data_IF_738341347028
#
_entry.id   IF_738341347028
#
_cell.length_a   1.000
_cell.length_b   1.000
_cell.length_c   1.000
_cell.angle_alpha   90.00
_cell.angle_beta   90.00
_cell.angle_gamma   90.00
#
_symmetry.space_group_name_H-M   'P 1'
#
loop_
_entity.id
_entity.type
_entity.pdbx_description
1 polymer ?
#
# COMPACT_ATOMS: atom_id res chain seq x y z
N UNK A 1 -20.52 -7.38 -10.08
CA UNK A 1 -18.85 -7.54 -9.21
C UNK A 1 -18.82 -6.50 -8.58
N UNK A 2 -18.16 -7.26 -7.67
CA UNK A 2 -18.25 -6.34 -6.07
C UNK A 2 -16.70 -5.68 -6.56
N UNK A 3 -17.38 -4.54 -5.44
CA UNK A 3 -15.58 -3.58 -5.40
C UNK A 3 -15.17 -3.61 -3.76
N UNK A 4 -13.93 -4.31 -3.89
CA UNK A 4 -13.13 -3.80 -2.32
C UNK A 4 -12.00 -2.58 -2.55
N UNK A 5 -12.08 -1.47 -1.69
CA UNK A 5 -11.12 -1.08 -1.23
C UNK A 5 -10.38 -1.59 -0.60
N UNK A 6 -8.71 -0.98 -0.59
CA UNK A 6 -7.90 -1.81 0.10
C UNK A 6 -7.08 -0.15 0.44
N UNK A 7 -6.50 -0.50 1.23
CA UNK A 7 -5.65 0.92 2.44
C UNK A 7 -4.86 -0.04 3.25
N UNK A 8 -3.26 0.35 2.32
CA UNK A 8 -2.30 -0.15 3.01
C UNK A 8 -1.38 0.96 3.51
N UNK A 9 -0.62 0.32 4.49
CA UNK A 9 0.64 1.22 5.04
C UNK A 9 1.86 0.16 5.40
N UNK A 10 3.46 0.68 5.95
CA UNK A 10 4.22 0.27 6.20
C UNK A 10 5.19 0.81 7.20
N UNK A 11 5.28 0.78 8.13
CA UNK A 11 6.46 1.20 9.02
C UNK A 11 7.85 0.75 9.29
N UNK A 12 8.76 1.34 9.66
CA UNK A 12 9.64 0.71 10.15
C UNK A 12 10.58 1.64 11.20
N UNK A 13 10.90 1.48 12.46
CA UNK A 13 11.66 1.85 13.34
C UNK A 13 13.03 1.56 13.82
N UNK A 14 13.98 1.89 14.09
CA UNK A 14 14.85 1.51 14.97
C UNK A 14 14.96 1.36 16.21
N UNK A 15 16.01 0.39 16.54
CA UNK A 15 16.15 0.46 18.02
C UNK A 15 17.47 0.72 18.46
N UNK A 16 17.65 0.72 19.92
CA UNK A 16 19.18 0.54 20.58
C UNK A 16 19.92 -0.63 19.98
N UNK A 17 19.67 -1.71 19.64
CA UNK A 17 20.30 -2.79 19.61
C UNK A 17 20.61 -3.32 17.99
N UNK A 18 20.32 -2.36 17.28
CA UNK A 18 20.78 -2.18 15.69
C UNK A 18 19.84 -2.91 15.41
N UNK A 19 18.97 -4.00 15.56
CA UNK A 19 17.76 -4.06 15.20
C UNK A 19 16.64 -3.01 14.70
N UNK A 20 16.13 -3.29 13.56
CA UNK A 20 15.06 -2.22 13.26
C UNK A 20 13.78 -3.24 13.40
N UNK A 21 12.58 -2.44 13.63
CA UNK A 21 11.82 -3.09 13.97
C UNK A 21 10.12 -2.43 12.53
N UNK A 22 9.96 -3.39 12.05
CA UNK A 22 8.54 -3.07 10.87
C UNK A 22 7.25 -3.41 10.95
N UNK A 23 6.49 -2.47 10.70
CA UNK A 23 4.84 -3.22 10.79
C UNK A 23 4.13 -2.72 9.50
N UNK A 24 3.12 -3.74 9.06
CA UNK A 24 2.02 -3.15 8.34
C UNK A 24 1.08 -3.02 8.84
N UNK A 25 0.18 -2.37 7.75
CA UNK A 25 -1.53 -2.50 8.05
C UNK A 25 -2.17 -2.68 7.27
N UNK A 26 -3.24 -3.17 7.08
CA UNK A 26 -4.20 -2.89 5.66
C UNK A 26 -5.75 -2.75 6.57
N UNK A 27 -6.06 -1.98 5.59
CA UNK A 27 -7.97 -1.88 5.45
C UNK A 27 -8.39 -2.48 4.52
N UNK A 28 -9.89 -3.54 4.63
CA UNK A 28 -10.28 -3.77 3.60
C UNK A 28 -11.52 -3.64 3.83
N UNK A 29 -12.56 -3.13 2.72
CA UNK A 29 -13.74 -2.37 2.60
C UNK A 29 -14.35 -3.25 1.35
N UNK A 30 -15.43 -3.65 2.03
CA UNK A 30 -16.78 -3.86 0.89
C UNK A 30 -17.79 -3.25 1.27
N UNK A 31 -18.66 -2.20 0.91
CA UNK A 31 -19.62 -1.40 1.47
C UNK A 31 -19.36 -1.59 2.59
N UNK A 32 -20.62 -1.49 3.50
CA UNK A 32 -20.07 -1.20 5.29
C UNK A 32 -19.49 -1.93 5.52
N UNK A 33 -18.61 -3.00 5.75
CA UNK A 33 -18.28 -4.60 6.18
C UNK A 33 -16.47 -4.00 5.95
N UNK A 34 -16.06 -3.69 6.87
CA UNK A 34 -14.70 -3.85 7.10
C UNK A 34 -13.98 -4.94 7.64
N UNK A 35 -12.76 -5.01 7.27
CA UNK A 35 -11.52 -5.86 8.12
C UNK A 35 -10.37 -5.34 8.65
N UNK A 36 -9.67 -5.34 9.09
CA UNK A 36 -8.65 -4.66 9.80
C UNK A 36 -7.51 -5.87 9.97
N UNK A 37 -6.48 -5.78 9.16
CA UNK A 37 -5.39 -7.04 9.52
C UNK A 37 -4.06 -6.02 9.69
N UNK A 38 -3.15 -6.52 10.70
CA UNK A 38 -1.27 -6.03 10.79
C UNK A 38 -0.54 -7.28 11.14
N UNK A 39 1.05 -6.99 10.78
CA UNK A 39 1.73 -7.42 11.86
C UNK A 39 2.96 -6.92 11.33
N UNK A 40 4.04 -7.53 11.48
CA UNK A 40 5.25 -7.31 12.04
C UNK A 40 6.37 -7.91 11.84
N UNK A 41 7.20 -7.31 11.42
CA UNK A 41 8.78 -8.16 11.57
C UNK A 41 10.05 -7.50 11.53
N UNK A 42 11.26 -8.33 12.16
CA UNK A 42 12.51 -7.60 12.16
C UNK A 42 13.49 -7.73 10.88
N UNK A 43 14.23 -6.94 11.27
CA UNK A 43 15.00 -6.57 10.09
C UNK A 43 14.25 -6.16 8.76
N UNK A 44 13.86 -5.72 8.64
CA UNK A 44 13.12 -5.15 7.29
C UNK A 44 13.09 -3.95 7.11
N UNK A 45 12.04 -3.34 5.89
CA UNK A 45 12.60 -2.02 5.17
C UNK A 45 11.08 -1.46 5.35
N UNK A 46 11.34 -0.12 5.46
CA UNK A 46 9.73 0.74 5.23
C UNK A 46 8.97 -0.03 3.67
N UNK A 47 9.99 0.36 2.65
CA UNK A 47 9.52 -0.23 1.45
C UNK A 47 9.05 -1.96 1.37
N UNK A 48 9.86 -2.66 2.39
CA UNK A 48 9.30 -4.40 1.89
C UNK A 48 7.84 -4.16 2.99
N UNK A 49 7.78 -3.56 4.28
CA UNK A 49 6.15 -3.27 5.08
C UNK A 49 5.28 -2.68 4.25
N UNK A 50 5.59 -1.70 3.17
CA UNK A 50 4.20 -1.44 2.42
C UNK A 50 4.15 -2.56 1.14
N UNK A 51 4.79 -3.89 0.57
CA UNK A 51 4.68 -4.56 -0.33
C UNK A 51 4.06 -5.68 0.66
N UNK A 52 4.56 -5.67 2.06
CA UNK A 52 4.07 -6.79 2.64
C UNK A 52 2.48 -6.62 2.96
N UNK A 53 2.16 -5.28 3.15
CA UNK A 53 0.76 -4.75 3.89
C UNK A 53 -0.34 -5.35 2.72
N UNK A 54 0.28 -5.21 1.03
CA UNK A 54 -0.18 -5.63 -0.11
C UNK A 54 -0.92 -7.04 -0.01
N UNK A 55 0.34 -7.53 0.19
CA UNK A 55 0.46 -9.08 -0.18
C UNK A 55 -0.45 -9.41 0.87
N UNK A 56 -0.24 -9.37 2.21
CA UNK A 56 -1.36 -9.51 3.19
C UNK A 56 -2.78 -9.44 3.00
N UNK A 57 -3.13 -8.71 2.91
CA UNK A 57 -4.46 -8.08 1.91
C UNK A 57 -4.75 -9.04 1.15
N UNK A 58 -4.20 -9.05 -0.19
CA UNK A 58 -4.42 -9.75 -1.27
C UNK A 58 -4.64 -11.22 -0.74
N UNK A 59 -3.48 -11.75 -0.24
CA UNK A 59 -3.89 -13.35 0.67
C UNK A 59 -4.86 -13.36 1.70
N UNK A 60 -5.52 -12.47 2.09
CA UNK A 60 -6.99 -12.76 2.90
C UNK A 60 -8.22 -12.57 2.33
N UNK A 61 -8.07 -11.85 1.21
CA UNK A 61 -9.30 -12.15 0.23
C UNK A 61 -9.44 -13.86 -0.37
N UNK A 62 -10.31 -14.47 -0.12
CA UNK A 62 -10.88 -15.79 -0.50
C UNK A 62 -11.42 -15.71 -1.94
N UNK A 63 -12.22 -14.45 -2.51
CA UNK A 63 -12.39 -14.44 -3.90
C UNK A 63 -11.85 -13.76 -4.60
N UNK A 64 -11.61 -13.85 -5.68
CA UNK A 64 -11.04 -13.64 -6.66
C UNK A 64 -11.53 -12.85 -7.86
N UNK A 65 -13.15 -12.51 -8.39
CA UNK A 65 -13.80 -11.87 -8.97
C UNK A 65 -14.57 -10.93 -8.20
N UNK A 66 -13.54 -9.82 -8.35
CA UNK A 66 -13.62 -8.36 -7.40
C UNK A 66 -12.81 -7.10 -8.09
N UNK A 67 -13.47 -5.89 -8.05
CA UNK A 67 -13.07 -5.11 -8.60
C UNK A 67 -12.12 -4.63 -7.54
N UNK A 68 -10.69 -3.90 -7.45
CA UNK A 68 -9.72 -3.48 -6.39
C UNK A 68 -9.74 -2.22 -6.46
N UNK A 69 -9.74 -1.25 -5.77
CA UNK A 69 -8.94 -0.25 -5.62
C UNK A 69 -7.84 -0.54 -4.42
N UNK A 70 -7.03 -0.03 -4.43
CA UNK A 70 -5.31 -0.18 -3.91
C UNK A 70 -5.14 1.24 -3.72
N UNK A 71 -4.96 1.62 -2.65
CA UNK A 71 -4.73 3.00 -1.82
C UNK A 71 -3.03 2.81 -0.96
N UNK A 72 -2.33 3.56 -1.21
CA UNK A 72 -0.92 4.00 -0.46
C UNK A 72 -0.31 5.10 -0.73
N UNK A 73 0.17 5.46 0.21
CA UNK A 73 0.83 6.82 -0.01
C UNK A 73 2.55 6.11 -0.46
N UNK A 74 2.65 5.16 -0.32
CA UNK A 74 4.21 4.84 -0.89
C UNK A 74 4.51 4.85 -2.45
N UNK A 75 4.75 6.05 -2.58
CA UNK A 75 5.66 6.58 -4.43
C UNK A 75 6.06 4.82 -4.67
N UNK A 76 6.88 4.63 -4.07
CA UNK A 76 7.83 3.71 -4.67
C UNK A 76 6.83 2.26 -5.24
N UNK A 77 5.50 1.95 -4.26
CA UNK A 77 4.85 1.03 -4.66
C UNK A 77 3.91 1.27 -5.40
N UNK A 78 3.09 2.25 -5.68
CA UNK A 78 2.71 2.67 -6.60
C UNK A 78 2.77 3.15 -7.97
N UNK A 79 4.01 3.85 -7.97
CA UNK A 79 4.77 3.95 -9.02
C UNK A 79 5.20 2.46 -10.23
N UNK A 80 5.57 1.49 -9.72
CA UNK A 80 6.19 0.08 -9.97
C UNK A 80 5.25 -0.16 -10.81
N UNK A 81 3.26 -0.25 -10.15
CA UNK A 81 2.57 -0.44 -11.15
C UNK A 81 1.97 0.94 -12.29
N UNK A 82 2.12 2.04 -11.81
CA UNK A 82 1.37 2.54 -12.57
C UNK A 82 2.63 3.02 -13.99
N UNK A 83 3.73 2.93 -13.46
CA UNK A 83 4.72 3.15 -14.51
C UNK A 83 5.60 1.82 -14.87
N UNK A 84 4.69 0.92 -14.65
CA UNK A 84 5.19 -0.46 -15.24
C UNK A 84 6.53 -1.01 -14.86
N UNK A 85 7.15 -0.28 -14.45
CA UNK A 85 8.39 -1.17 -14.17
C UNK A 85 8.88 -2.54 -14.06
N UNK A 86 7.61 -3.17 -13.30
CA UNK A 86 7.83 -4.78 -13.79
C UNK A 86 8.10 -5.32 -15.03
N UNK A 87 7.81 -5.04 -16.04
CA UNK A 87 7.78 -5.65 -16.99
C UNK A 87 9.31 -5.17 -17.82
N UNK A 88 10.11 -4.33 -17.46
CA UNK A 88 11.42 -4.40 -18.05
C UNK A 88 12.35 -5.68 -16.92
N UNK A 89 12.02 -5.27 -15.45
CA UNK A 89 12.32 -6.37 -14.76
C UNK A 89 12.19 -7.74 -15.16
N UNK A 90 10.87 -7.76 -15.88
CA UNK A 90 11.01 -9.25 -16.15
C UNK A 90 11.35 -9.74 -17.74
N UNK A 91 11.49 -9.05 -17.98
CA UNK A 91 12.50 -8.81 -19.68
C UNK A 91 13.67 -8.92 -19.37
N UNK A 92 14.52 -8.18 -18.51
CA UNK A 92 15.73 -8.53 -17.99
C UNK A 92 16.31 -8.98 -17.46
N UNK A 93 15.56 -10.36 -16.73
CA UNK A 93 15.68 -11.14 -15.63
C UNK A 93 15.76 -11.21 -14.30
N UNK A 94 15.18 -9.76 -14.05
CA UNK A 94 15.16 -9.24 -12.87
C UNK A 94 16.53 -8.64 -12.05
N UNK A 95 17.06 -8.09 -13.37
CA UNK A 95 18.05 -7.20 -13.24
C UNK A 95 17.69 -5.98 -13.61
N UNK A 96 18.75 -5.07 -12.68
CA UNK A 96 18.80 -3.26 -13.30
C UNK A 96 19.80 -3.80 -13.98
N UNK A 97 19.34 -1.95 -15.13
CA UNK A 97 20.73 -1.53 -16.26
C UNK A 97 21.61 -1.48 -15.59
N UNK A 98 22.40 -1.43 -14.10
CA UNK A 98 23.82 -1.13 -13.44
C UNK A 98 24.15 -2.82 -13.63
N UNK A 99 23.24 -3.56 -14.14
CA UNK A 99 23.47 -5.39 -13.79
C UNK A 99 23.47 -6.16 -12.25
N UNK A 100 22.42 -5.03 -11.51
CA UNK A 100 22.64 -5.87 -10.34
C UNK A 100 21.16 -6.02 -9.81
N UNK A 101 20.63 -7.10 -8.51
CA UNK A 101 19.40 -8.04 -8.71
C UNK A 101 18.55 -6.54 -8.32
N UNK A 102 17.44 -6.70 -8.76
CA UNK A 102 16.17 -5.64 -8.45
C UNK A 102 16.06 -5.88 -6.83
N UNK A 103 16.31 -4.94 -6.29
CA UNK A 103 15.65 -4.50 -4.83
C UNK A 103 13.94 -5.74 -5.15
N UNK A 104 13.80 -5.91 -3.22
CA UNK A 104 13.06 -6.73 -3.11
C UNK A 104 12.08 -7.74 -3.98
N UNK A 105 13.08 -8.24 -5.02
CA UNK A 105 12.85 -9.16 -5.78
C UNK A 105 11.63 -10.58 -5.13
N UNK A 106 11.76 -10.81 -4.37
CA UNK A 106 10.98 -12.10 -3.65
C UNK A 106 9.70 -11.45 -3.55
N UNK A 107 9.94 -10.18 -2.97
CA UNK A 107 8.17 -9.67 -2.66
C UNK A 107 7.72 -9.28 -3.69
N UNK A 108 8.68 -8.82 -4.79
CA UNK A 108 7.89 -8.13 -6.49
C UNK A 108 6.89 -9.07 -6.94
N UNK A 109 7.50 -10.61 -7.19
CA UNK A 109 7.53 -11.92 -7.77
C UNK A 109 6.37 -12.25 -7.39
N UNK A 110 6.41 -12.32 -5.44
CA UNK A 110 5.39 -12.78 -4.91
C UNK A 110 3.92 -11.44 -5.17
N UNK A 111 4.19 -10.85 -5.04
CA UNK A 111 2.85 -9.72 -5.56
C UNK A 111 2.67 -9.63 -6.83
N UNK A 112 3.11 -10.19 -7.85
CA UNK A 112 2.77 -9.65 -9.15
C UNK A 112 2.22 -11.08 -9.38
N UNK A 113 2.94 -12.35 -9.20
CA UNK A 113 1.59 -13.44 -8.81
C UNK A 113 0.47 -13.66 -8.52
N UNK A 114 0.11 -12.62 -7.24
CA UNK A 114 -1.15 -12.34 -6.70
C UNK A 114 -2.29 -11.53 -7.60
N UNK A 115 -1.32 -10.23 -8.06
CA UNK A 115 -2.22 -9.28 -9.07
C UNK A 115 -2.78 -10.08 -10.17
N UNK A 116 -2.17 -11.06 -10.24
CA UNK A 116 -2.29 -11.65 -11.84
C UNK A 116 -4.13 -12.58 -11.38
N UNK A 117 -4.32 -12.33 -10.27
CA UNK A 117 -5.51 -13.62 -10.29
C UNK A 117 -6.95 -12.62 -9.85
N UNK A 118 -6.32 -11.27 -10.20
CA UNK A 118 -7.85 -10.54 -10.22
C UNK A 118 -7.70 -10.16 -11.63
N UNK A 119 -8.97 -9.87 -11.92
CA UNK A 119 -9.24 -9.15 -13.38
C UNK A 119 -9.48 -7.65 -13.38
N UNK A 120 -9.82 -6.84 -12.54
CA UNK A 120 -10.16 -5.62 -12.56
C UNK A 120 -9.25 -4.95 -11.08
N UNK A 121 -7.82 -4.10 -10.66
CA UNK A 121 -7.09 -3.97 -10.18
C UNK A 121 -6.78 -2.32 -10.34
N UNK A 122 -6.80 -1.28 -9.68
CA UNK A 122 -6.23 -0.30 -10.13
C UNK A 122 -5.70 0.30 -8.49
N UNK A 123 -4.98 1.04 -9.12
CA UNK A 123 -3.69 1.76 -7.90
C UNK A 123 -3.65 3.30 -7.60
N UNK A 124 -3.90 3.49 -6.56
CA UNK A 124 -4.52 5.16 -6.47
C UNK A 124 -3.09 5.85 -5.23
N UNK A 125 -2.85 6.82 -5.30
CA UNK A 125 -1.59 7.17 -4.90
C UNK A 125 -2.89 8.20 -3.60
N UNK A 126 -2.23 8.42 -2.20
CA UNK A 126 -2.84 9.16 -1.25
C UNK A 126 -1.68 9.78 -0.83
N UNK A 127 -1.51 11.07 -0.25
CA UNK A 127 -0.73 11.29 1.10
C UNK A 127 -0.97 11.04 2.03
N UNK A 128 0.11 10.58 2.84
CA UNK A 128 0.13 10.16 4.10
C UNK A 128 0.38 10.94 5.33
N UNK A 129 -0.14 10.45 6.26
CA UNK A 129 -0.41 11.65 7.65
C UNK A 129 -0.64 12.72 7.70
N UNK A 130 -1.93 13.14 6.74
CA UNK A 130 -2.81 14.00 6.88
C UNK A 130 -3.42 14.11 8.47
N UNK A 131 -3.53 14.93 8.60
CA UNK A 131 -4.47 15.24 9.59
C UNK A 131 -5.85 15.85 9.39
N UNK A 132 -6.70 15.26 9.46
CA UNK A 132 -8.20 15.72 8.88
C UNK A 132 -8.89 17.16 9.30
N UNK A 133 -8.05 17.60 10.85
CA UNK A 133 -8.63 18.39 10.97
C UNK A 133 -8.08 20.12 10.99
N UNK A 134 -6.72 19.38 9.78
CA UNK A 134 -6.18 20.88 9.09
C UNK A 134 -6.49 20.85 7.48
N UNK A 135 -8.00 21.64 7.52
CA UNK A 135 -8.72 21.51 6.19
C UNK A 135 -7.84 22.55 5.24
N UNK A 136 -6.84 23.15 5.59
CA UNK A 136 -5.74 23.69 4.39
C UNK A 136 -4.78 22.93 3.99
N UNK A 137 -4.45 22.05 4.74
CA UNK A 137 -3.34 21.36 4.52
C UNK A 137 -4.45 19.91 3.54
N UNK A 138 -5.86 19.23 3.94
CA UNK A 138 -6.34 18.25 3.51
C UNK A 138 -6.95 19.09 2.06
N UNK A 139 -7.27 20.23 1.91
CA UNK A 139 -7.78 20.53 0.54
C UNK A 139 -6.86 20.99 -0.09
N UNK A 140 -5.45 21.45 -0.15
CA UNK A 140 -4.26 21.20 -0.96
C UNK A 140 -3.72 19.84 -1.72
N UNK A 141 -4.27 18.81 -0.43
CA UNK A 141 -3.56 18.04 -1.32
C UNK A 141 -4.90 17.19 -1.94
N UNK A 142 -6.03 17.71 -1.58
CA UNK A 142 -7.08 16.80 -2.85
C UNK A 142 -6.95 17.27 -4.26
N UNK A 143 -6.42 18.16 -4.47
CA UNK A 143 -5.47 19.04 -5.77
C UNK A 143 -4.80 17.65 -6.15
N UNK A 144 -4.01 17.39 -5.70
CA UNK A 144 -2.78 16.64 -6.18
C UNK A 144 -3.47 15.11 -6.12
N UNK A 145 -4.05 15.00 -4.98
CA UNK A 145 -4.59 13.23 -5.45
C UNK A 145 -5.70 13.51 -6.78
N UNK A 146 -6.57 14.20 -7.36
CA UNK A 146 -7.55 14.33 -8.37
C UNK A 146 -5.96 14.18 -9.44
N UNK A 147 -4.94 14.99 -9.54
CA UNK A 147 -3.50 14.97 -10.16
C UNK A 147 -3.03 13.47 -10.42
N UNK A 148 -2.92 12.41 -9.31
CA UNK A 148 -2.62 11.69 -9.21
C UNK A 148 -3.51 10.07 -10.00
N UNK A 149 -4.76 10.46 -9.45
CA UNK A 149 -5.57 9.43 -9.67
C UNK A 149 -6.94 9.88 -10.65
N UNK A 150 -7.44 10.62 -10.81
CA UNK A 150 -7.93 11.46 -11.83
C UNK A 150 -9.53 12.20 -11.16
N UNK A 151 -10.50 12.24 -11.76
CA UNK A 151 -11.32 13.43 -11.42
C UNK A 151 -13.23 12.64 -10.64
N UNK A 152 -12.70 11.15 -10.65
CA UNK A 152 -14.31 10.61 -10.83
C UNK A 152 -14.40 10.32 -8.94
N UNK A 153 -13.15 10.82 -8.11
CA UNK A 153 -13.50 10.78 -6.42
C UNK A 153 -14.07 12.04 -6.23
N UNK A 154 -14.88 11.79 -5.10
CA UNK A 154 -15.87 13.15 -4.46
C UNK A 154 -14.80 13.01 -3.47
N UNK A 155 -15.10 14.87 -2.96
CA UNK A 155 -14.35 15.15 -2.02
C UNK A 155 -14.66 14.50 -0.49
N UNK A 156 -15.94 13.72 -0.78
CA UNK A 156 -16.16 13.11 0.40
C UNK A 156 -15.41 11.86 0.55
N UNK A 157 -15.36 11.30 -0.70
CA UNK A 157 -14.62 9.71 -1.01
C UNK A 157 -12.94 9.85 -0.40
N UNK A 158 -12.69 11.22 -0.97
CA UNK A 158 -10.91 11.59 -0.77
C UNK A 158 -10.97 11.53 0.74
N UNK A 159 -11.92 12.17 1.63
CA UNK A 159 -11.74 12.10 2.92
C UNK A 159 -11.94 10.99 3.62
N UNK A 160 -12.26 10.11 2.86
CA UNK A 160 -12.66 8.84 3.59
C UNK A 160 -11.22 7.71 3.38
N UNK A 161 -10.29 8.24 2.21
CA UNK A 161 -9.65 7.88 1.53
C UNK A 161 -8.17 8.97 2.72
N UNK A 162 -8.37 9.60 3.41
CA UNK A 162 -7.51 9.72 4.08
C UNK A 162 -7.51 9.36 5.51
N UNK A 163 -8.58 8.89 5.66
CA UNK A 163 -9.04 8.75 7.35
C UNK A 163 -8.67 6.92 7.45
N UNK A 164 -9.03 7.02 5.89
CA UNK A 164 -8.33 4.80 6.20
C UNK A 164 -6.94 4.79 6.03
N UNK A 165 -6.38 6.05 5.41
CA UNK A 165 -4.99 6.18 4.95
C UNK A 165 -4.05 5.89 6.74
N UNK A 166 -4.64 6.96 7.25
CA UNK A 166 -4.31 6.67 8.75
C UNK A 166 -4.43 5.72 9.39
N UNK A 167 -5.57 4.97 9.18
CA UNK A 167 -6.35 3.93 9.82
C UNK A 167 -5.06 2.62 9.79
N UNK A 168 -4.53 2.76 8.13
CA UNK A 168 -3.74 1.64 8.12
C UNK A 168 -2.16 2.30 8.42
N UNK A 169 -1.73 3.36 8.85
CA UNK A 169 -0.77 3.57 9.62
C UNK A 169 -0.47 3.37 10.85
N UNK A 170 -2.06 3.68 11.76
CA UNK A 170 -2.47 3.10 13.18
C UNK A 170 -1.75 1.62 13.13
N UNK A 171 -2.49 0.79 12.17
CA UNK A 171 -2.10 -0.84 12.27
C UNK A 171 -0.86 -0.94 12.14
N UNK A 172 -0.01 -0.11 11.33
CA UNK A 172 1.27 -0.39 10.72
C UNK A 172 2.15 0.14 12.20
N UNK A 173 1.68 0.85 12.88
CA UNK A 173 2.75 0.96 13.95
C UNK A 173 2.22 -0.04 15.19
N UNK A 174 1.02 0.00 15.41
CA UNK A 174 0.84 -1.54 16.21
C UNK A 174 1.31 -2.48 16.00
N UNK A 175 1.84 -2.77 14.72
CA UNK A 175 2.58 -4.08 14.39
C UNK A 175 4.15 -4.24 15.07
N UNK A 176 4.67 -2.47 14.84
CA UNK A 176 6.13 -2.38 15.47
C UNK A 176 5.83 -2.59 16.90
N UNK A 177 4.98 -1.82 17.50
CA UNK A 177 4.51 -1.65 19.06
C UNK A 177 4.73 -3.61 19.39
N UNK A 178 4.38 -4.20 18.95
CA UNK A 178 3.73 -5.72 19.12
C UNK A 178 4.94 -6.37 19.31
N UNK A 179 6.57 -5.51 18.77
CA UNK A 179 7.69 -6.18 18.87
C UNK A 179 8.60 -5.68 19.89
N UNK A 180 7.92 -4.32 20.28
CA UNK A 180 8.56 -3.89 21.39
C UNK A 180 8.31 -4.51 23.29
#
# INVERSE_FOLDING_TARGET
MKTVNIYTDGACSGNQNDENLGGWGAVLEYGLHSKKIFGAEKNTTNNRMEMTALIEALEAMKEKDLVLNIFSDSAYLIDCFTKKWYLNWKRNGWMTSGKKPVENKDLWIRLLNLIEEYPFIRFHRIKGHLNPAKKDMVDKWYEKFKAWNGNDFTYETYLHVVEMNNEADALANKGVDSLR
#
